data_IF_738138385697
#
_entry.id   IF_738138385697
#
_cell.length_a   1.000
_cell.length_b   1.000
_cell.length_c   1.000
_cell.angle_alpha   90.00
_cell.angle_beta   90.00
_cell.angle_gamma   90.00
#
_symmetry.space_group_name_H-M   'P 1'
#
loop_
_entity.id
_entity.type
_entity.pdbx_description
1 polymer ?
#
# COMPACT_ATOMS: atom_id res chain seq x y z
N UNK A 1 -3.98 3.24 34.33
CA UNK A 1 -4.82 3.77 33.03
C UNK A 1 -4.17 3.24 31.93
N UNK A 2 -5.09 2.73 30.78
CA UNK A 2 -4.83 1.97 29.76
C UNK A 2 -4.09 3.21 28.74
N UNK A 3 -3.64 2.98 28.33
CA UNK A 3 -2.58 3.98 27.22
C UNK A 3 -3.36 3.83 25.74
N UNK A 4 -3.95 4.94 25.30
CA UNK A 4 -4.91 4.45 24.39
C UNK A 4 -3.83 4.16 23.54
N UNK A 5 -4.22 3.10 22.19
CA UNK A 5 -3.93 2.59 21.77
C UNK A 5 -3.38 3.91 20.39
N UNK A 6 -2.40 3.43 20.01
CA UNK A 6 -2.13 4.68 18.92
C UNK A 6 -2.55 3.29 17.52
N UNK A 7 -3.38 3.98 16.76
CA UNK A 7 -4.22 3.36 15.33
C UNK A 7 -3.23 3.16 14.47
N UNK A 8 -3.08 2.15 13.86
CA UNK A 8 -2.46 1.52 12.49
C UNK A 8 -3.45 1.33 11.13
N UNK A 9 -3.45 2.23 10.31
CA UNK A 9 -4.33 1.99 9.40
C UNK A 9 -3.53 1.55 7.69
N UNK A 10 -4.22 0.98 7.28
CA UNK A 10 -3.85 0.11 5.82
C UNK A 10 -4.80 0.56 4.80
N UNK A 11 -4.04 1.90 4.07
CA UNK A 11 -4.88 1.35 3.02
C UNK A 11 -4.62 0.36 1.74
N UNK A 12 -4.96 -0.04 1.25
CA UNK A 12 -5.06 -1.37 0.43
C UNK A 12 -4.02 -2.10 1.36
N UNK A 13 -4.07 -3.32 0.63
CA UNK A 13 -2.81 -4.44 1.18
C UNK A 13 -1.84 -4.65 0.21
N UNK A 14 -0.65 -5.35 0.65
CA UNK A 14 0.30 -6.04 -0.45
C UNK A 14 0.20 -6.78 -0.97
N UNK A 15 -1.06 -7.98 -0.74
CA UNK A 15 -1.80 -8.64 -1.41
C UNK A 15 -2.78 -7.77 -2.48
N UNK A 16 -3.73 -6.94 -1.97
CA UNK A 16 -4.20 -6.27 -3.12
C UNK A 16 -3.07 -5.84 -4.16
N UNK A 17 -2.41 -5.28 -3.84
CA UNK A 17 -1.41 -4.70 -5.05
C UNK A 17 -0.88 -5.57 -5.85
N UNK A 18 -0.13 -6.70 -4.93
CA UNK A 18 -0.25 -8.29 -5.74
C UNK A 18 -1.11 -8.90 -6.72
N UNK A 19 -1.96 -8.23 -6.52
CA UNK A 19 -3.43 -8.60 -7.45
C UNK A 19 -3.52 -7.74 -8.85
N UNK A 20 -3.02 -6.62 -8.41
CA UNK A 20 -3.24 -5.24 -9.65
C UNK A 20 -3.93 -4.58 -9.32
N UNK A 21 -4.23 -4.52 -8.18
CA UNK A 21 -5.03 -3.06 -7.72
C UNK A 21 -3.44 -2.06 -7.39
N UNK A 22 -3.74 -1.10 -8.33
CA UNK A 22 -2.69 -0.23 -8.24
C UNK A 22 -3.02 1.05 -8.52
N UNK A 23 -4.33 1.30 -8.17
CA UNK A 23 -5.10 2.37 -8.67
C UNK A 23 -4.86 3.39 -7.66
N UNK A 24 -5.29 4.16 -7.08
CA UNK A 24 -5.12 5.54 -6.53
C UNK A 24 -6.29 5.76 -5.37
N UNK A 25 -5.75 5.27 -4.05
CA UNK A 25 -6.65 5.00 -2.94
C UNK A 25 -7.04 5.96 -1.74
N UNK A 26 -5.66 6.83 -1.52
CA UNK A 26 -5.69 7.42 -0.29
C UNK A 26 -4.90 9.03 -0.51
N UNK A 27 -5.48 10.32 -0.69
CA UNK A 27 -4.52 11.09 -0.43
C UNK A 27 -3.98 11.47 0.38
N UNK A 28 -2.33 11.98 0.01
CA UNK A 28 -1.67 12.68 1.55
C UNK A 28 -1.99 13.56 2.50
N UNK A 29 -3.08 14.25 2.26
CA UNK A 29 -3.26 14.18 3.22
C UNK A 29 -4.38 13.85 4.25
N UNK A 30 -4.80 12.89 3.82
CA UNK A 30 -5.65 11.84 5.09
C UNK A 30 -4.48 11.62 6.08
N UNK A 31 -2.83 11.69 5.56
CA UNK A 31 -1.99 10.90 7.03
C UNK A 31 -1.76 12.24 7.46
N UNK A 32 -1.89 12.02 9.02
CA UNK A 32 -1.29 12.83 9.75
C UNK A 32 -0.02 12.82 9.98
N UNK A 33 1.21 13.91 9.72
CA UNK A 33 2.96 13.83 9.90
C UNK A 33 2.94 14.80 11.08
N UNK A 34 1.91 14.89 11.85
CA UNK A 34 2.66 15.17 12.90
C UNK A 34 3.16 14.43 13.83
N UNK A 35 4.11 14.68 15.01
CA UNK A 35 5.04 13.80 15.62
C UNK A 35 6.04 12.41 14.77
N UNK A 36 5.63 10.98 15.90
CA UNK A 36 6.55 10.42 15.29
C UNK A 36 5.58 9.35 14.50
N UNK A 37 5.26 9.60 13.69
CA UNK A 37 4.45 8.67 12.30
C UNK A 37 5.47 7.58 11.41
N UNK A 38 5.32 6.23 11.87
CA UNK A 38 5.80 5.10 11.19
C UNK A 38 4.80 4.94 9.94
N UNK A 39 5.07 4.60 8.87
CA UNK A 39 4.34 4.17 7.47
C UNK A 39 5.57 4.16 6.34
N UNK A 40 5.13 3.44 5.32
CA UNK A 40 5.74 2.69 3.99
C UNK A 40 4.71 2.78 3.02
N UNK A 41 5.06 3.37 1.94
CA UNK A 41 4.29 2.59 0.47
C UNK A 41 4.57 3.10 -1.18
N UNK A 42 3.78 3.10 -1.91
CA UNK A 42 4.10 3.21 -3.02
C UNK A 42 3.48 4.37 -3.73
N UNK A 43 3.68 4.72 -4.90
CA UNK A 43 3.34 5.76 -5.32
C UNK A 43 2.36 5.47 -6.86
N UNK A 44 1.49 5.77 -7.25
CA UNK A 44 1.03 5.17 -8.90
C UNK A 44 1.90 4.80 -9.91
N UNK A 45 1.39 3.78 -10.52
CA UNK A 45 1.94 3.50 -11.91
C UNK A 45 2.65 4.39 -12.85
N UNK A 46 1.96 5.81 -12.93
CA UNK A 46 2.49 6.66 -13.53
C UNK A 46 4.07 7.33 -13.32
N UNK A 47 3.88 7.41 -12.07
CA UNK A 47 4.53 8.54 -11.24
C UNK A 47 5.50 7.60 -10.12
N UNK A 48 5.78 6.32 -10.09
CA UNK A 48 5.88 5.48 -9.46
C UNK A 48 7.14 5.54 -9.19
N UNK A 49 6.93 5.11 -7.36
CA UNK A 49 8.00 5.49 -6.27
C UNK A 49 7.61 4.64 -5.04
N UNK A 50 8.94 4.45 -4.28
CA UNK A 50 8.93 3.84 -2.97
C UNK A 50 9.12 5.14 -1.67
N UNK A 51 8.15 4.82 -0.99
CA UNK A 51 7.62 6.09 0.35
C UNK A 51 8.66 5.06 1.33
N UNK A 52 9.35 6.54 2.36
CA UNK A 52 9.85 6.07 3.53
C UNK A 52 9.27 7.37 4.05
N UNK A 53 8.35 7.00 5.70
CA UNK A 53 8.25 7.97 6.13
C UNK A 53 9.75 7.74 7.69
N UNK A 54 10.38 8.96 7.46
CA UNK A 54 11.47 8.97 8.15
C UNK A 54 11.04 10.91 8.83
N UNK A 55 11.53 10.57 10.13
CA UNK A 55 11.42 11.37 11.54
C UNK A 55 12.65 12.55 10.76
N UNK A 56 11.76 13.86 10.84
CA UNK A 56 13.15 15.01 10.47
C UNK A 56 13.38 15.64 12.13
N UNK A 57 14.31 16.28 11.81
CA UNK A 57 14.79 16.58 12.41
C UNK A 57 14.23 18.01 13.96
N UNK A 58 12.86 18.62 13.30
CA UNK A 58 11.72 18.98 14.02
C UNK A 58 10.76 18.06 14.97
N UNK A 59 11.15 16.71 15.06
CA UNK A 59 10.57 15.91 15.24
C UNK A 59 9.17 15.09 14.57
N UNK A 60 9.11 15.75 13.93
CA UNK A 60 7.74 15.70 12.64
C UNK A 60 8.21 14.27 11.96
N UNK A 61 7.56 13.79 11.15
CA UNK A 61 7.61 12.46 10.25
C UNK A 61 7.53 13.31 8.42
N UNK A 62 8.06 13.25 8.04
CA UNK A 62 8.56 13.55 6.17
C UNK A 62 8.30 12.75 5.67
N UNK A 63 7.37 12.67 4.23
CA UNK A 63 7.28 11.43 3.45
C UNK A 63 8.26 11.75 2.31
N UNK A 64 9.57 10.73 2.70
CA UNK A 64 10.31 10.94 1.17
C UNK A 64 10.30 10.08 0.29
N UNK A 65 9.94 10.33 -1.08
CA UNK A 65 10.05 9.38 -2.01
C UNK A 65 11.20 9.28 -2.56
N UNK A 66 11.62 7.88 -3.53
CA UNK A 66 12.72 7.31 -4.24
C UNK A 66 11.93 7.09 -5.90
N UNK A 67 12.20 8.34 -6.82
CA UNK A 67 11.91 8.44 -7.98
C UNK A 67 11.93 6.70 -8.54
N UNK A 68 11.03 6.41 -9.43
CA UNK A 68 11.53 5.15 -10.33
C UNK A 68 12.18 5.82 -11.64
N UNK A 69 11.85 6.98 -11.67
CA UNK A 69 12.37 7.70 -13.40
C UNK A 69 14.23 7.92 -13.17
N UNK A 70 14.63 8.57 -12.26
CA UNK A 70 16.20 8.78 -12.37
C UNK A 70 16.62 7.79 -10.99
N UNK A 71 16.00 7.64 -9.64
CA UNK A 71 16.14 6.95 -8.38
C UNK A 71 16.38 8.46 -7.33
N UNK A 72 16.12 9.58 -7.78
CA UNK A 72 16.52 11.27 -7.08
C UNK A 72 15.01 10.82 -5.77
N UNK A 73 15.52 11.61 -4.94
CA UNK A 73 14.53 11.02 -3.72
C UNK A 73 14.43 12.57 -2.95
N UNK A 74 13.07 12.85 -2.92
CA UNK A 74 12.40 14.09 -2.46
C UNK A 74 11.92 13.68 -1.29
N UNK A 75 11.29 15.08 -0.73
CA UNK A 75 9.98 15.45 0.09
C UNK A 75 9.02 15.72 -0.66
N UNK A 76 8.05 14.50 -0.22
CA UNK A 76 6.20 14.85 -0.68
C UNK A 76 5.84 15.98 -0.07
N UNK A 77 4.88 16.76 -0.64
CA UNK A 77 3.93 17.20 0.15
C UNK A 77 3.01 17.63 -0.64
N UNK A 78 1.81 18.16 -0.04
CA UNK A 78 0.42 17.97 -0.32
C UNK A 78 -0.30 18.27 -1.42
N UNK A 79 -0.53 18.09 -2.38
CA UNK A 79 -0.88 18.40 -3.76
C UNK A 79 -0.01 18.75 -4.72
N UNK A 80 1.22 17.31 -4.43
CA UNK A 80 2.39 16.80 -5.23
C UNK A 80 1.57 15.98 -6.40
N UNK A 81 1.73 15.51 -7.58
CA UNK A 81 0.92 14.83 -8.56
C UNK A 81 1.09 13.60 -8.42
N UNK A 82 2.03 13.44 -7.37
CA UNK A 82 2.35 11.69 -7.02
C UNK A 82 2.30 11.54 -5.71
N UNK A 83 0.95 12.45 -4.97
CA UNK A 83 0.53 12.10 -3.53
C UNK A 83 -0.38 11.58 -3.47
N UNK A 84 -1.19 10.78 -4.48
CA UNK A 84 -2.30 9.72 -3.75
C UNK A 84 -1.33 8.36 -4.10
N UNK A 85 -2.02 7.32 -3.01
CA UNK A 85 -1.44 6.25 -2.72
C UNK A 85 -1.91 4.48 -2.88
N UNK A 86 -1.88 4.06 -4.23
CA UNK A 86 -2.18 2.81 -4.37
C UNK A 86 -2.38 1.67 -3.02
N UNK A 87 -0.94 1.97 -2.35
CA UNK A 87 -0.60 1.11 -1.21
C UNK A 87 0.15 1.97 -0.36
N UNK A 88 -0.14 2.23 1.23
CA UNK A 88 0.12 3.10 2.19
C UNK A 88 0.12 2.32 3.14
N UNK A 89 0.50 2.05 4.42
CA UNK A 89 0.52 1.62 5.58
C UNK A 89 1.02 2.52 6.88
N UNK A 90 0.45 3.49 8.23
CA UNK A 90 0.58 4.35 8.68
C UNK A 90 0.00 4.43 9.87
N UNK A 91 0.89 5.07 10.78
CA UNK A 91 -0.11 5.72 12.28
C UNK A 91 -0.39 6.79 12.27
N UNK A 92 -0.91 6.85 13.38
CA UNK A 92 -0.99 8.45 13.94
C UNK A 92 0.55 8.71 14.75
N UNK A 93 0.26 9.19 15.18
CA UNK A 93 1.91 9.63 16.48
C UNK A 93 1.89 9.01 17.76
N UNK A 94 2.57 7.71 16.86
CA UNK A 94 2.89 6.64 17.91
C UNK A 94 4.24 6.99 19.39
N UNK A 95 4.88 8.20 19.07
CA UNK A 95 5.62 8.55 20.06
C UNK A 95 5.45 8.05 21.50
N UNK A 96 4.09 8.24 21.96
CA UNK A 96 3.80 7.43 23.85
C UNK A 96 4.32 5.51 23.67
N UNK A 97 4.42 5.05 22.41
CA UNK A 97 4.48 3.65 22.12
C UNK A 97 5.87 3.59 22.35
N UNK A 98 6.89 4.21 22.06
CA UNK A 98 8.27 3.78 21.22
C UNK A 98 8.94 3.78 22.68
N UNK A 99 9.65 2.42 22.44
CA UNK A 99 10.39 1.68 23.08
C UNK A 99 11.83 1.66 22.66
N UNK A 100 12.70 1.96 23.51
CA UNK A 100 14.55 2.30 22.52
C UNK A 100 15.01 0.73 23.37
N UNK A 101 15.88 0.19 22.53
CA UNK A 101 16.46 -1.17 22.91
C UNK A 101 17.84 -0.52 22.61
N UNK A 102 19.13 -0.58 23.63
CA UNK A 102 20.15 -0.57 23.21
C UNK A 102 20.90 -1.51 21.99
N UNK A 103 21.58 -0.76 21.41
CA UNK A 103 21.92 -1.68 20.72
C UNK A 103 22.89 -2.90 20.82
N UNK A 104 23.54 -2.56 21.86
CA UNK A 104 24.50 -3.50 22.83
C UNK A 104 23.20 -4.89 23.17
N UNK A 105 22.38 -4.61 24.07
CA UNK A 105 21.46 -5.91 23.99
C UNK A 105 21.42 -6.90 22.94
N UNK A 106 21.67 -6.45 21.47
CA UNK A 106 21.48 -7.37 20.25
C UNK A 106 22.46 -8.31 20.22
N UNK A 107 23.40 -7.72 21.15
CA UNK A 107 24.55 -9.01 20.88
C UNK A 107 25.27 -8.49 19.48
N UNK A 108 26.01 -9.48 18.88
CA UNK A 108 26.80 -9.63 17.53
C UNK A 108 25.61 -10.00 16.62
N UNK A 109 25.54 -8.74 15.66
CA UNK A 109 24.65 -8.95 14.85
C UNK A 109 25.35 -8.80 13.34
N UNK A 110 26.98 -8.63 12.94
CA UNK A 110 27.42 -8.83 12.12
C UNK A 110 27.09 -10.29 11.35
N UNK A 111 26.50 -10.19 10.13
CA UNK A 111 25.70 -10.69 9.03
C UNK A 111 24.65 -11.69 9.52
N UNK A 112 24.76 -11.57 10.62
CA UNK A 112 23.07 -12.23 11.11
C UNK A 112 21.94 -11.32 9.98
N UNK A 113 20.84 -12.59 9.74
CA UNK A 113 19.25 -12.00 8.58
C UNK A 113 18.99 -11.21 9.53
N UNK A 114 18.47 -9.92 9.23
CA UNK A 114 18.19 -8.76 9.64
C UNK A 114 16.37 -9.17 10.81
N UNK A 115 16.08 -9.75 10.14
CA UNK A 115 14.75 -10.36 10.34
C UNK A 115 15.03 -11.31 11.33
N UNK A 116 15.35 -12.09 11.71
CA UNK A 116 16.46 -12.80 12.75
C UNK A 116 16.84 -11.82 14.18
N UNK A 117 17.61 -10.99 13.93
CA UNK A 117 17.73 -9.60 14.63
C UNK A 117 16.45 -9.25 15.30
N UNK A 118 15.43 -8.90 14.70
CA UNK A 118 14.11 -7.75 15.05
C UNK A 118 13.40 -9.19 15.60
N UNK A 119 13.38 -10.51 15.43
CA UNK A 119 12.02 -10.78 15.92
C UNK A 119 12.60 -11.51 17.58
N UNK A 120 14.58 -12.37 17.48
CA UNK A 120 14.87 -11.74 18.74
C UNK A 120 14.35 -10.80 19.57
N UNK A 121 14.68 -9.33 19.25
CA UNK A 121 14.84 -8.44 20.22
C UNK A 121 13.52 -8.33 20.60
N UNK A 122 12.15 -8.54 19.60
CA UNK A 122 10.75 -8.78 19.78
C UNK A 122 11.10 -9.73 21.46
N UNK A 123 11.20 -10.92 21.36
CA UNK A 123 11.21 -11.61 22.25
C UNK A 123 11.81 -11.38 23.41
N UNK A 124 12.78 -10.94 23.19
CA UNK A 124 13.50 -10.08 24.73
C UNK A 124 12.80 -9.36 25.29
N UNK A 125 12.29 -8.29 24.52
CA UNK A 125 11.63 -7.07 25.24
C UNK A 125 10.60 -7.27 25.47
N UNK A 126 9.66 -8.52 25.37
CA UNK A 126 8.40 -9.25 25.69
C UNK A 126 8.69 -9.87 27.33
N UNK A 127 9.94 -11.03 26.90
CA UNK A 127 10.30 -11.59 28.28
C UNK A 127 11.07 -10.19 29.14
N UNK A 128 11.17 -9.25 29.17
CA UNK A 128 11.32 -8.48 29.95
C UNK A 128 10.38 -7.48 30.69
N UNK A 129 9.21 -7.90 29.98
CA UNK A 129 7.88 -6.72 30.34
C UNK A 129 8.15 -5.70 29.54
N UNK A 130 9.03 -5.15 28.83
CA UNK A 130 8.96 -3.39 28.14
C UNK A 130 8.37 -3.88 27.58
N UNK A 131 7.69 -4.27 26.36
CA UNK A 131 6.40 -4.43 25.63
C UNK A 131 5.54 -5.31 25.64
N UNK A 132 4.30 -5.00 25.49
CA UNK A 132 3.61 -5.97 25.43
C UNK A 132 2.85 -7.27 23.67
N UNK A 133 2.70 -8.36 23.92
CA UNK A 133 2.09 -8.88 22.59
C UNK A 133 1.37 -7.74 22.07
N UNK A 134 1.75 -7.55 20.51
CA UNK A 134 0.83 -6.93 19.25
C UNK A 134 0.61 -7.61 17.87
N UNK A 135 -0.37 -7.50 17.45
CA UNK A 135 -0.40 -8.04 15.67
C UNK A 135 0.76 -7.91 14.90
N UNK A 136 0.75 -6.54 15.23
CA UNK A 136 2.21 -5.72 13.94
C UNK A 136 2.47 -4.67 15.29
N UNK A 137 4.42 -4.67 14.99
CA UNK A 137 5.75 -3.85 15.81
C UNK A 137 5.89 -3.06 14.53
N UNK A 138 6.32 -1.83 14.71
CA UNK A 138 6.62 -0.58 13.94
C UNK A 138 7.79 -0.65 14.62
N UNK A 139 8.52 -0.36 13.21
CA UNK A 139 10.31 0.08 13.88
C UNK A 139 10.49 1.49 13.06
N UNK A 140 11.84 1.75 13.56
CA UNK A 140 12.63 3.41 13.80
C UNK A 140 14.02 2.34 13.94
N UNK A 141 14.60 2.48 13.01
CA UNK A 141 15.82 1.82 12.59
C UNK A 141 16.80 2.63 11.82
N UNK A 142 18.34 3.01 12.68
CA UNK A 142 19.20 3.70 12.16
C UNK A 142 20.10 2.05 11.93
N UNK A 143 20.74 2.09 10.32
CA UNK A 143 21.28 0.51 10.09
C UNK A 143 22.87 1.17 9.45
N UNK A 144 23.60 0.21 9.69
CA UNK A 144 25.09 0.30 8.58
C UNK A 144 25.12 -1.04 8.10
N UNK A 145 25.36 -1.20 6.51
CA UNK A 145 25.40 -2.38 6.23
C UNK A 145 26.95 -2.63 5.12
N UNK A 146 27.59 -3.61 5.04
CA UNK A 146 28.56 -4.52 4.53
C UNK A 146 27.72 -4.02 2.94
N UNK A 147 26.82 -4.45 3.06
CA UNK A 147 26.40 -5.35 1.13
C UNK A 147 24.81 -4.36 1.10
N UNK A 148 24.02 -4.23 0.87
CA UNK A 148 22.61 -4.28 0.60
C UNK A 148 21.87 -3.71 -0.50
N UNK A 149 20.71 -4.81 -0.98
CA UNK A 149 19.89 -4.65 -2.36
C UNK A 149 19.01 -3.51 -2.11
N UNK A 150 18.67 -2.89 -2.69
CA UNK A 150 17.03 -2.34 -2.79
C UNK A 150 16.70 -2.45 -3.93
N UNK A 151 15.17 -2.04 -3.75
CA UNK A 151 14.60 -1.62 -5.04
C UNK A 151 14.54 -0.16 -5.34
N UNK A 152 14.40 0.52 -6.05
CA UNK A 152 14.78 1.70 -6.50
C UNK A 152 13.41 1.64 -7.41
N UNK A 153 12.16 2.13 -6.28
CA UNK A 153 10.83 2.62 -7.08
C UNK A 153 10.36 1.96 -8.75
N UNK A 154 10.02 0.76 -8.48
CA UNK A 154 10.12 0.25 -9.23
C UNK A 154 8.60 0.59 -10.54
N UNK A 155 9.38 0.29 -11.64
CA UNK A 155 7.91 0.28 -12.91
C UNK A 155 7.67 -0.84 -12.81
N UNK A 156 7.90 -1.56 -11.92
CA UNK A 156 7.95 -2.83 -11.59
C UNK A 156 7.08 -3.36 -10.78
N UNK A 157 6.34 -2.62 -10.00
CA UNK A 157 5.66 -3.21 -8.55
C UNK A 157 5.31 -4.45 -9.27
N UNK A 158 5.24 -5.75 -8.55
CA UNK A 158 4.34 -7.08 -8.67
C UNK A 158 3.11 -6.85 -9.54
N UNK A 159 2.07 -6.04 -8.52
CA UNK A 159 0.86 -5.36 -9.27
C UNK A 159 0.80 -5.44 -10.64
N UNK A 160 1.56 -3.73 -10.99
CA UNK A 160 1.92 -3.71 -12.06
C UNK A 160 2.21 -4.51 -13.22
N UNK A 161 3.16 -5.24 -12.70
CA UNK A 161 3.45 -6.65 -14.07
C UNK A 161 2.14 -7.84 -13.77
N UNK A 162 1.78 -8.10 -12.68
CA UNK A 162 0.53 -8.83 -13.35
C UNK A 162 -0.61 -8.12 -14.30
N UNK A 163 -0.85 -6.81 -14.05
CA UNK A 163 -1.67 -6.33 -15.62
C UNK A 163 -1.02 -6.52 -17.07
N UNK A 164 0.08 -6.15 -17.04
CA UNK A 164 0.95 -6.68 -17.89
C UNK A 164 1.17 -8.05 -17.86
N UNK A 165 0.34 -8.45 -18.17
CA UNK A 165 0.08 -10.34 -18.45
C UNK A 165 0.76 -11.08 -19.51
N UNK A 166 1.48 -9.71 -20.32
CA UNK A 166 2.44 -10.59 -21.21
C UNK A 166 3.41 -10.53 -21.10
N UNK A 167 4.19 -9.57 -20.40
CA UNK A 167 5.31 -9.52 -19.62
C UNK A 167 5.46 -10.99 -18.66
N UNK A 168 4.61 -11.05 -17.35
CA UNK A 168 4.78 -12.23 -16.85
C UNK A 168 4.64 -12.88 -17.74
N UNK A 169 4.27 -13.30 -18.49
CA UNK A 169 3.93 -14.87 -19.65
C UNK A 169 5.29 -14.59 -20.91
N UNK A 170 5.92 -13.90 -20.93
CA UNK A 170 7.25 -14.05 -21.63
C UNK A 170 8.82 -13.93 -20.85
N UNK A 171 8.12 -14.31 -19.51
CA UNK A 171 9.75 -14.48 -18.74
C UNK A 171 9.43 -15.96 -17.54
N UNK A 172 7.98 -16.47 -17.73
CA UNK A 172 8.15 -17.80 -17.39
C UNK A 172 8.00 -18.66 -18.07
N UNK A 173 8.98 -19.66 -18.67
CA UNK A 173 9.29 -20.51 -19.69
C UNK A 173 8.58 -22.00 -19.58
N UNK A 174 7.56 -21.79 -18.47
CA UNK A 174 7.18 -22.69 -18.12
C UNK A 174 5.74 -22.95 -17.71
N UNK A 175 5.39 -21.15 -17.87
CA UNK A 175 3.68 -20.86 -17.77
C UNK A 175 3.44 -20.59 -16.16
N UNK A 176 4.45 -20.76 -15.21
CA UNK A 176 3.82 -20.24 -13.96
C UNK A 176 4.28 -18.85 -13.23
N UNK A 177 3.54 -18.35 -12.59
CA UNK A 177 3.87 -17.20 -12.45
C UNK A 177 4.25 -17.37 -11.26
N UNK A 178 5.36 -16.37 -11.51
CA UNK A 178 7.07 -15.58 -10.52
C UNK A 178 5.86 -16.26 -9.05
N UNK A 179 7.05 -17.11 -8.27
CA UNK A 179 6.09 -17.62 -6.69
C UNK A 179 6.45 -16.89 -5.65
N UNK A 180 7.20 -16.00 -6.26
CA UNK A 180 8.52 -14.96 -4.54
C UNK A 180 8.90 -13.62 -5.69
N UNK A 181 9.08 -12.37 -5.03
CA UNK A 181 9.58 -11.44 -5.59
C UNK A 181 11.26 -11.79 -5.86
N UNK A 182 11.75 -12.71 -5.84
CA UNK A 182 13.21 -13.23 -6.21
C UNK A 182 13.39 -13.86 -7.55
N UNK A 183 11.97 -14.49 -7.53
CA UNK A 183 11.70 -14.76 -8.69
C UNK A 183 11.59 -13.91 -10.07
N UNK A 184 10.52 -13.05 -9.60
CA UNK A 184 10.82 -12.00 -10.49
C UNK A 184 12.44 -10.73 -10.86
N UNK A 185 12.87 -10.86 -9.79
CA UNK A 185 14.16 -10.19 -9.25
C UNK A 185 15.40 -11.21 -10.20
N UNK A 186 15.12 -12.13 -10.41
CA UNK A 186 16.37 -13.07 -11.11
C UNK A 186 15.97 -12.67 -12.76
N UNK A 187 15.00 -11.82 -13.04
CA UNK A 187 15.40 -11.24 -14.32
C UNK A 187 15.52 -10.09 -14.36
N UNK A 188 15.74 -9.29 -13.64
CA UNK A 188 16.37 -7.95 -13.40
C UNK A 188 18.11 -7.72 -13.35
N UNK A 189 19.25 -7.36 -13.74
CA UNK A 189 20.31 -7.40 -13.26
C UNK A 189 20.70 -6.61 -12.19
N UNK A 190 20.86 -6.74 -11.38
CA UNK A 190 21.96 -6.66 -9.76
C UNK A 190 22.78 -5.22 -10.56
N UNK A 191 22.39 -4.00 -10.35
CA UNK A 191 22.77 -3.06 -11.01
C UNK A 191 24.05 -3.04 -9.87
N UNK A 192 25.31 -2.96 -10.40
CA UNK A 192 26.59 -2.23 -9.56
C UNK A 192 26.45 -1.25 -9.29
N UNK A 193 27.00 -0.43 -8.04
CA UNK A 193 27.11 0.81 -7.69
C UNK A 193 26.98 2.24 -8.09
N UNK A 194 26.50 1.80 -9.34
CA UNK A 194 26.52 3.15 -10.57
C UNK A 194 24.83 3.98 -10.13
N UNK A 195 24.86 4.47 -9.27
CA UNK A 195 23.37 5.34 -9.49
C UNK A 195 22.88 6.08 -10.54
N UNK A 196 23.65 6.18 -11.70
CA UNK A 196 23.52 6.57 -12.77
C UNK A 196 22.58 5.64 -13.30
N UNK A 197 22.47 4.29 -13.56
CA UNK A 197 21.47 3.50 -13.87
C UNK A 197 20.20 3.29 -13.03
N UNK A 198 19.53 4.91 -13.17
CA UNK A 198 18.08 5.26 -13.28
C UNK A 198 17.09 3.77 -13.30
N UNK A 199 17.57 3.19 -14.29
CA UNK A 199 16.27 2.07 -15.15
C UNK A 199 16.10 0.71 -14.45
N UNK A 200 17.38 0.47 -13.58
CA UNK A 200 17.50 -0.77 -13.07
C UNK A 200 16.43 -0.44 -11.50
N UNK A 201 15.18 -1.45 -11.69
CA UNK A 201 14.66 -1.34 -10.62
C UNK A 201 15.28 -2.28 -9.10
N UNK A 202 16.46 -3.04 -9.60
CA UNK A 202 17.23 -3.21 -8.39
C UNK A 202 18.46 -3.07 -8.49
N UNK A 203 18.93 -2.67 -7.19
CA UNK A 203 20.32 -2.13 -6.72
C UNK A 203 21.20 -2.70 -5.77
N UNK A 204 21.99 -2.96 -6.25
CA UNK A 204 23.13 -4.03 -5.55
C UNK A 204 24.17 -2.79 -4.65
N UNK A 205 24.42 -2.34 -3.14
CA UNK A 205 24.99 -1.16 -3.33
C UNK A 205 26.22 -1.88 -2.02
N UNK A 206 27.52 -1.97 -2.42
CA UNK A 206 28.30 -2.06 -1.19
C UNK A 206 28.67 -1.01 -0.60
N UNK A 207 29.47 -1.47 0.39
CA UNK A 207 30.29 0.20 1.34
C UNK A 207 29.28 1.18 1.53
N UNK A 208 28.23 0.65 2.16
CA UNK A 208 26.81 1.23 2.51
C UNK A 208 27.07 2.31 3.10
N UNK A 209 26.52 3.44 3.45
CA UNK A 209 25.98 4.65 4.28
C UNK A 209 25.34 4.17 5.12
N UNK A 210 25.19 4.59 6.16
CA UNK A 210 24.02 4.92 7.35
C UNK A 210 22.79 5.19 7.07
N UNK A 211 21.87 4.45 7.49
CA UNK A 211 20.44 4.25 6.41
C UNK A 211 19.56 4.47 8.22
N UNK A 212 18.57 5.90 7.86
CA UNK A 212 17.50 5.72 8.25
C UNK A 212 16.08 5.17 7.75
N UNK A 213 16.01 4.21 8.70
CA UNK A 213 14.83 3.42 7.60
C UNK A 213 13.51 2.96 9.00
N UNK A 214 12.13 2.89 8.23
CA UNK A 214 10.89 2.83 8.76
C UNK A 214 10.03 1.62 8.34
N UNK A 215 9.00 0.79 9.15
CA UNK A 215 9.07 -0.35 8.70
C UNK A 215 8.26 -0.86 9.55
N UNK A 216 7.91 -1.94 9.49
CA UNK A 216 7.06 -2.87 10.29
C UNK A 216 7.12 -4.38 10.36
N UNK A 217 7.12 -5.26 11.38
CA UNK A 217 7.67 -6.91 11.61
C UNK A 217 5.48 -7.18 11.76
N UNK A 218 5.17 -8.17 10.92
CA UNK A 218 4.01 -8.51 11.03
C UNK A 218 3.67 -9.85 11.84
N UNK A 219 3.26 -10.12 12.84
CA UNK A 219 2.99 -11.63 13.42
C UNK A 219 2.41 -12.61 13.01
N UNK A 220 1.96 -11.82 11.24
CA UNK A 220 0.86 -13.22 10.43
C UNK A 220 1.40 -12.57 8.90
N UNK A 221 2.22 -12.68 8.58
CA UNK A 221 2.82 -12.20 7.22
C UNK A 221 1.82 -12.75 6.26
N UNK A 222 1.32 -14.44 6.19
CA UNK A 222 0.79 -15.18 4.79
C UNK A 222 -0.71 -14.17 5.19
N UNK A 223 -0.91 -13.56 5.64
CA UNK A 223 -2.27 -12.70 5.57
C UNK A 223 -2.22 -11.60 4.32
N UNK A 224 -0.49 -11.56 3.98
CA UNK A 224 0.07 -10.04 3.31
C UNK A 224 -0.89 -8.89 3.01
N UNK A 225 -0.95 -8.04 4.52
CA UNK A 225 -1.61 -6.75 4.83
C UNK A 225 -0.17 -6.09 4.81
N UNK A 226 1.02 -6.10 5.55
CA UNK A 226 2.14 -5.29 4.89
C UNK A 226 3.31 -5.92 4.70
N UNK A 227 3.50 -7.33 3.91
CA UNK A 227 4.42 -8.11 4.09
C UNK A 227 3.93 -8.83 2.59
N UNK A 228 4.75 -9.44 1.96
CA UNK A 228 4.01 -10.33 0.53
C UNK A 228 3.45 -11.42 1.32
N UNK A 229 2.37 -12.38 1.43
CA UNK A 229 1.71 -12.93 1.50
C UNK A 229 2.45 -14.34 1.88
N UNK A 230 3.80 -14.74 2.49
CA UNK A 230 4.83 -15.41 2.77
C UNK A 230 4.64 -15.71 4.04
N UNK A 231 4.48 -16.85 4.94
CA UNK A 231 4.69 -17.46 5.94
C UNK A 231 6.24 -17.08 6.88
N UNK A 232 7.22 -16.62 5.87
CA UNK A 232 8.21 -16.49 6.86
C UNK A 232 8.48 -15.38 6.37
N UNK A 233 8.57 -13.84 5.53
CA UNK A 233 8.48 -12.72 5.12
C UNK A 233 7.58 -11.62 6.41
N UNK A 234 8.25 -11.80 7.51
CA UNK A 234 7.37 -11.06 8.27
C UNK A 234 8.24 -9.62 8.55
N UNK A 235 9.30 -9.47 8.43
CA UNK A 235 9.87 -7.81 8.46
C UNK A 235 9.84 -7.45 6.91
N UNK A 236 9.07 -5.71 6.96
CA UNK A 236 9.30 -5.34 5.67
C UNK A 236 9.29 -3.48 5.95
N UNK A 237 10.92 -3.20 5.53
CA UNK A 237 11.46 -1.96 5.42
C UNK A 237 11.51 -0.90 4.71
N UNK A 238 11.32 0.11 4.55
CA UNK A 238 11.75 1.24 3.41
C UNK A 238 12.80 2.17 4.36
N UNK A 239 13.55 3.07 3.44
CA UNK A 239 14.50 3.96 4.20
C UNK A 239 15.40 4.70 3.02
N UNK A 240 16.00 5.61 3.85
CA UNK A 240 16.92 6.17 2.87
C UNK A 240 18.53 6.30 3.81
N UNK A 241 19.39 6.27 2.85
CA UNK A 241 21.09 6.37 3.61
C UNK A 241 20.96 7.80 3.89
N UNK A 242 22.09 8.07 4.66
CA UNK A 242 21.89 9.76 5.66
C UNK A 242 22.02 10.49 4.61
N UNK A 243 22.62 10.03 3.52
CA UNK A 243 22.98 11.55 2.62
C UNK A 243 21.79 11.79 1.55
N UNK A 244 20.95 10.69 1.87
CA UNK A 244 19.61 10.87 0.81
C UNK A 244 20.16 10.69 -0.93
N UNK A 245 21.17 9.80 -1.15
CA UNK A 245 21.49 9.43 -2.43
C UNK A 245 20.92 8.16 -2.66
N UNK A 246 20.77 7.58 -2.11
CA UNK A 246 20.12 6.37 -2.06
C UNK A 246 18.43 5.90 -1.10
N UNK A 247 17.61 5.35 -1.79
CA UNK A 247 16.48 5.09 -1.21
C UNK A 247 15.63 3.75 -1.37
N UNK A 248 14.22 3.53 -0.76
CA UNK A 248 13.18 2.78 -1.52
C UNK A 248 13.71 1.58 -0.36
N UNK A 249 12.92 0.72 -0.97
CA UNK A 249 12.76 -0.82 -0.45
C UNK A 249 13.84 -1.70 0.05
N UNK A 250 14.43 -2.19 1.15
CA UNK A 250 15.28 -2.95 1.69
C UNK A 250 15.08 -4.29 1.10
N UNK A 251 15.65 -4.86 0.31
CA UNK A 251 15.80 -6.21 0.64
C UNK A 251 16.90 -7.24 1.70
N UNK A 252 16.28 -6.82 2.86
CA UNK A 252 17.33 -7.12 4.07
C UNK A 252 17.25 -8.94 3.76
N UNK A 253 16.56 -9.34 3.54
CA UNK A 253 16.60 -11.39 3.28
C UNK A 253 17.33 -11.63 1.32
N UNK A 254 17.36 -10.61 1.03
CA UNK A 254 18.18 -11.34 0.12
C UNK A 254 19.70 -11.64 0.20
N UNK A 255 20.08 -12.30 -0.08
CA UNK A 255 21.34 -13.24 -0.29
C UNK A 255 22.72 -12.40 -0.17
N UNK A 256 22.68 -11.20 -0.82
CA UNK A 256 23.46 -10.01 -1.17
C UNK A 256 23.60 -9.09 -0.28
N UNK A 257 22.59 -9.00 0.71
CA UNK A 257 22.75 -8.44 1.82
C UNK A 257 23.41 -8.47 3.10
N UNK A 258 23.97 -7.82 3.76
CA UNK A 258 24.72 -8.32 4.86
C UNK A 258 25.02 -7.05 5.81
N UNK A 259 24.22 -7.21 6.98
CA UNK A 259 24.14 -6.66 7.54
C UNK A 259 25.64 -6.30 8.71
N UNK A 260 25.80 -4.91 8.90
CA UNK A 260 27.11 -4.69 9.25
C UNK A 260 26.95 -4.03 11.14
N UNK A 261 26.47 -3.48 10.99
CA UNK A 261 26.15 -3.05 12.58
C UNK A 261 24.39 -2.11 12.62
N UNK A 262 23.85 -2.35 13.86
CA UNK A 262 22.47 -1.36 14.15
C UNK A 262 22.75 -0.09 15.08
N UNK A 263 22.64 0.82 14.58
CA UNK A 263 22.98 2.02 15.64
C UNK A 263 21.96 2.32 16.41
N UNK A 264 20.64 2.12 15.98
CA UNK A 264 19.45 2.57 16.85
C UNK A 264 18.68 1.74 16.39
N UNK A 265 17.75 1.05 17.60
CA UNK A 265 16.41 0.54 17.59
C UNK A 265 15.34 0.86 18.40
N UNK A 266 14.39 1.29 17.87
CA UNK A 266 13.22 1.31 18.32
C UNK A 266 11.90 0.61 17.90
N UNK A 267 11.18 0.37 18.64
CA UNK A 267 10.06 -0.67 18.48
C UNK A 267 8.98 0.26 19.02
N UNK A 268 7.46 0.04 17.94
CA UNK A 268 6.55 0.18 18.52
C UNK A 268 5.18 -0.79 18.49
N UNK A 269 4.95 -1.01 19.65
CA UNK A 269 3.74 -2.32 19.79
C UNK A 269 2.29 -2.00 19.28
N UNK A 270 1.92 -2.52 18.00
CA UNK A 270 0.72 -1.52 17.22
C UNK A 270 -0.54 -2.37 17.32
N UNK A 271 -1.39 -2.27 18.22
CA UNK A 271 -2.43 -3.17 18.56
C UNK A 271 -3.59 -2.74 18.38
N UNK A 272 -4.27 -2.02 17.55
CA UNK A 272 -5.13 -1.44 16.90
C UNK A 272 -4.95 -1.20 14.99
N UNK A 273 -5.37 -2.13 14.53
CA UNK A 273 -5.44 -2.40 12.88
C UNK A 273 -6.22 -2.18 12.67
N UNK A 274 -6.61 -1.30 11.49
CA UNK A 274 -7.86 -0.56 10.50
C UNK A 274 -7.39 -0.55 9.40
N UNK A 275 -8.03 -1.89 8.50
CA UNK A 275 -8.06 -1.52 6.81
C UNK A 275 -9.11 -0.53 6.53
N UNK A 276 -8.30 0.29 6.02
CA UNK A 276 -8.98 1.10 5.25
C UNK A 276 -9.56 0.43 3.51
N UNK A 277 -10.88 0.95 3.05
CA UNK A 277 -11.58 0.08 2.23
C UNK A 277 -12.37 1.80 1.67
N UNK A 278 -12.88 0.88 0.42
CA UNK A 278 -13.82 1.72 -0.41
C UNK A 278 -15.09 0.88 -0.22
N UNK A 279 -16.11 1.27 -0.37
CA UNK A 279 -17.50 1.18 0.02
C UNK A 279 -18.83 2.15 -0.97
N UNK A 280 -18.84 0.99 -2.42
CA UNK A 280 -20.20 2.23 -3.31
C UNK A 280 -21.01 1.57 -2.77
N UNK A 281 -22.11 2.70 -2.76
CA UNK A 281 -23.83 2.08 -2.90
C UNK A 281 -24.47 2.75 -4.08
N UNK A 282 -25.21 2.42 -4.61
CA UNK A 282 -26.45 3.43 -5.16
C UNK A 282 -27.75 3.59 -4.11
N UNK A 283 -27.63 4.71 -4.36
CA UNK A 283 -28.79 5.38 -3.05
C UNK A 283 -29.84 5.94 -4.01
N UNK A 284 -30.34 6.43 -3.49
CA UNK A 284 -32.02 7.36 -3.87
C UNK A 284 -32.37 7.11 -5.67
N UNK A 285 -32.31 6.35 -6.04
CA UNK A 285 -32.73 5.19 -7.26
C UNK A 285 -34.08 6.02 -7.84
N UNK A 286 -34.33 6.56 -8.20
CA UNK A 286 -35.91 7.24 -9.03
C UNK A 286 -36.26 6.92 -10.32
N UNK A 287 -37.35 6.56 -11.20
CA UNK A 287 -38.03 6.82 -12.40
C UNK A 287 -39.01 7.93 -12.36
N UNK A 288 -38.98 9.23 -13.16
CA UNK A 288 -40.29 10.00 -13.21
C UNK A 288 -40.01 10.54 -14.46
N UNK A 289 -40.79 10.74 -15.15
CA UNK A 289 -41.04 11.40 -16.54
C UNK A 289 -40.29 11.22 -17.33
N UNK A 290 -39.37 10.04 -17.89
CA UNK A 290 -38.66 9.19 -18.47
C UNK A 290 -37.44 9.69 -17.82
N UNK A 291 -36.90 10.04 -16.88
CA UNK A 291 -35.76 10.67 -16.27
C UNK A 291 -35.65 10.03 -15.08
N UNK A 292 -34.60 8.85 -15.36
CA UNK A 292 -33.68 7.90 -14.29
C UNK A 292 -32.73 8.95 -13.20
N UNK A 293 -33.06 9.08 -11.90
CA UNK A 293 -32.19 9.54 -10.84
C UNK A 293 -31.39 9.02 -10.09
N UNK A 294 -30.46 8.66 -9.87
CA UNK A 294 -29.99 8.11 -8.90
C UNK A 294 -28.43 8.46 -7.81
N UNK A 295 -27.89 8.39 -6.65
CA UNK A 295 -26.98 8.64 -6.45
C UNK A 295 -25.99 7.61 -6.49
N UNK A 296 -24.64 7.82 -6.48
CA UNK A 296 -23.50 6.95 -6.51
C UNK A 296 -22.65 7.22 -4.93
N UNK A 297 -23.00 6.83 -4.41
CA UNK A 297 -21.90 7.16 -2.70
C UNK A 297 -20.58 6.12 -2.77
N UNK A 298 -19.97 7.02 -2.01
CA UNK A 298 -18.77 5.90 -1.80
C UNK A 298 -18.94 6.47 0.08
N UNK A 299 -19.31 5.06 0.45
CA UNK A 299 -19.25 5.46 2.16
C UNK A 299 -17.88 4.95 2.49
N UNK A 300 -17.04 4.53 1.85
CA UNK A 300 -15.57 4.50 2.74
C UNK A 300 -15.04 5.04 2.81
N UNK A 301 -13.70 4.88 3.33
CA UNK A 301 -12.48 5.65 3.99
C UNK A 301 -11.18 5.80 2.85
N UNK A 302 -11.29 5.15 1.57
CA UNK A 302 -10.41 5.35 0.27
C UNK A 302 -11.38 5.92 -0.34
N UNK A 303 -10.32 6.99 -1.24
CA UNK A 303 -11.11 7.49 -2.27
C UNK A 303 -11.19 6.08 -3.73
N UNK A 304 -11.53 6.38 -4.67
CA UNK A 304 -12.09 5.69 -5.82
C UNK A 304 -12.10 6.42 -6.98
N UNK A 305 -11.34 5.50 -8.31
CA UNK A 305 -11.34 5.90 -9.59
C UNK A 305 -11.56 5.48 -10.36
N UNK A 306 -11.91 5.67 -11.89
CA UNK A 306 -12.63 5.47 -12.70
C UNK A 306 -13.38 4.42 -12.52
N UNK A 307 -14.89 4.87 -12.05
CA UNK A 307 -15.64 3.60 -11.31
C UNK A 307 -16.55 3.59 -12.40
N UNK A 308 -17.25 2.31 -12.89
CA UNK A 308 -17.81 2.38 -13.88
C UNK A 308 -19.46 1.95 -13.33
N UNK A 309 -20.74 2.63 -13.85
CA UNK A 309 -22.17 2.91 -13.80
C UNK A 309 -23.06 1.70 -15.31
N UNK A 310 -23.27 0.64 -14.72
CA UNK A 310 -24.49 0.40 -15.47
C UNK A 310 -25.57 0.40 -14.90
N UNK A 311 -26.19 0.80 -15.97
CA UNK A 311 -27.86 1.43 -15.62
C UNK A 311 -28.34 0.18 -16.77
N UNK A 312 -29.37 -0.87 -15.95
CA UNK A 312 -29.95 -2.26 -17.16
C UNK A 312 -30.98 -2.27 -16.79
N UNK A 313 -31.60 -2.57 -18.34
CA UNK A 313 -33.07 -2.81 -18.28
C UNK A 313 -33.52 -4.13 -18.45
N UNK A 314 -34.28 -4.61 -17.90
CA UNK A 314 -35.11 -5.93 -17.99
C UNK A 314 -34.60 -7.09 -17.74
N UNK A 315 -33.03 -7.05 -17.36
CA UNK A 315 -31.78 -7.42 -17.02
C UNK A 315 -31.74 -8.13 -18.38
N UNK A 316 -31.49 -6.94 -19.51
CA UNK A 316 -30.90 -7.01 -20.41
C UNK A 316 -29.42 -5.95 -20.70
N UNK A 317 -28.30 -6.93 -20.18
CA UNK A 317 -26.83 -6.84 -19.65
C UNK A 317 -26.17 -6.43 -21.47
N UNK A 318 -26.62 -6.74 -22.50
CA UNK A 318 -26.49 -6.42 -23.41
C UNK A 318 -26.83 -4.94 -24.04
N UNK A 319 -27.70 -4.29 -23.62
CA UNK A 319 -27.71 -2.95 -24.10
C UNK A 319 -28.11 -2.28 -22.92
N UNK A 320 -27.40 -2.58 -22.01
CA UNK A 320 -26.96 -1.32 -20.83
C UNK A 320 -26.41 0.18 -20.76
N UNK A 321 -26.73 0.86 -20.36
CA UNK A 321 -26.31 2.20 -20.85
C UNK A 321 -24.76 2.32 -19.44
N UNK A 322 -24.09 2.70 -19.67
CA UNK A 322 -22.52 2.59 -19.37
C UNK A 322 -22.13 4.23 -19.06
N UNK A 323 -21.41 3.97 -17.66
CA UNK A 323 -20.73 5.55 -17.50
C UNK A 323 -19.71 5.57 -16.69
N UNK A 324 -18.55 6.39 -16.84
CA UNK A 324 -17.55 6.69 -15.94
C UNK A 324 -17.31 7.89 -14.94
N UNK A 325 -17.83 7.30 -13.69
CA UNK A 325 -17.09 8.57 -12.78
C UNK A 325 -15.71 8.39 -12.47
N UNK A 326 -15.33 9.75 -13.03
CA UNK A 326 -13.62 9.27 -13.09
C UNK A 326 -12.76 9.73 -11.55
N UNK A 327 -13.22 9.63 -10.47
CA UNK A 327 -13.07 9.89 -9.00
C UNK A 327 -14.35 10.12 -8.37
N UNK A 328 -14.27 9.66 -7.52
CA UNK A 328 -15.11 9.98 -6.41
C UNK A 328 -14.22 9.14 -5.02
N UNK A 329 -14.08 10.19 -3.79
CA UNK A 329 -13.50 10.64 -2.68
C UNK A 329 -14.03 9.85 -1.75
N UNK A 330 -13.31 9.68 -0.55
CA UNK A 330 -14.03 9.06 0.50
C UNK A 330 -14.72 9.89 1.23
N UNK A 331 -16.11 9.10 1.08
CA UNK A 331 -17.10 9.88 2.54
C UNK A 331 -18.22 10.53 1.54
N UNK A 332 -18.02 10.82 -0.17
CA UNK A 332 -18.46 11.51 -1.06
C UNK A 332 -19.33 10.63 -1.94
N UNK A 333 -20.15 11.67 -2.30
CA UNK A 333 -21.25 11.63 -3.63
C UNK A 333 -21.06 11.93 -4.67
N UNK A 334 -21.85 11.59 -5.77
CA UNK A 334 -22.43 11.77 -7.24
C UNK A 334 -23.40 11.64 -7.54
N UNK A 335 -24.83 12.67 -8.12
CA UNK A 335 -25.88 12.41 -8.43
C UNK A 335 -26.43 12.38 -10.12
N UNK A 336 -26.89 11.39 -10.44
CA UNK A 336 -26.67 11.57 -11.63
C UNK A 336 -28.56 11.34 -11.97
N UNK A 337 -28.77 12.09 -13.48
CA UNK A 337 -30.25 12.24 -14.24
C UNK A 337 -29.77 11.88 -15.24
N UNK A 338 -30.80 10.49 -15.66
CA UNK A 338 -30.28 10.50 -17.33
C UNK A 338 -31.94 10.51 -17.96
N UNK A 339 -32.06 10.45 -19.00
CA UNK A 339 -33.05 10.55 -19.67
C UNK A 339 -33.41 8.84 -20.41
N UNK A 340 -34.36 8.69 -20.06
CA UNK A 340 -34.54 6.75 -20.25
C UNK A 340 -35.75 6.51 -20.42
N UNK A 341 -36.09 6.47 -22.02
CA UNK A 341 -36.94 5.87 -22.97
C UNK A 341 -37.38 4.21 -22.66
N UNK A 342 -38.73 4.03 -22.10
CA UNK A 342 -39.36 2.95 -21.59
C UNK A 342 -40.59 2.71 -22.40
N UNK A 343 -40.87 1.72 -22.94
CA UNK A 343 -41.91 1.17 -23.92
C UNK A 343 -43.04 1.16 -22.45
N UNK A 344 -44.68 1.16 -23.13
CA UNK A 344 -45.34 0.88 -22.39
C UNK A 344 -45.47 -0.54 -21.56
N UNK A 345 -45.65 -0.63 -20.17
CA UNK A 345 -45.41 -2.30 -19.80
C UNK A 345 -44.76 -2.21 -18.34
N UNK A 346 -44.58 -3.12 -17.95
CA UNK A 346 -43.58 -3.94 -16.85
C UNK A 346 -42.32 -3.73 -16.99
N UNK A 347 -41.69 -2.63 -16.24
CA UNK A 347 -40.49 -2.89 -16.77
C UNK A 347 -39.11 -2.65 -15.22
N UNK A 348 -38.21 -3.91 -15.20
CA UNK A 348 -37.16 -3.36 -14.12
C UNK A 348 -35.80 -2.60 -14.52
N UNK A 349 -35.74 -1.73 -13.88
CA UNK A 349 -34.80 -0.81 -13.79
C UNK A 349 -33.91 -1.20 -12.60
N UNK A 350 -32.33 -1.62 -13.07
CA UNK A 350 -31.16 -1.91 -12.41
C UNK A 350 -30.50 -0.66 -12.67
N UNK A 351 -29.71 -0.13 -11.69
CA UNK A 351 -28.45 0.28 -10.98
C UNK A 351 -27.52 -0.25 -10.59
N UNK A 352 -26.15 -0.53 -10.95
CA UNK A 352 -24.94 -0.69 -10.77
C UNK A 352 -23.68 -0.01 -10.61
N UNK A 353 -22.74 0.04 -9.22
CA UNK A 353 -21.59 0.51 -9.47
C UNK A 353 -20.56 -0.58 -9.66
N UNK A 354 -19.60 -0.37 -10.15
CA UNK A 354 -18.26 -1.06 -10.20
C UNK A 354 -18.86 -2.16 -10.73
N UNK A 355 -19.77 -3.02 -12.03
CA UNK A 355 -20.14 -4.27 -12.62
C UNK A 355 -18.98 -5.16 -12.88
N UNK A 356 -17.76 -4.26 -13.45
CA UNK A 356 -16.86 -5.25 -13.59
C UNK A 356 -15.81 -6.33 -12.06
N UNK A 357 -16.05 -5.74 -11.29
CA UNK A 357 -15.27 -5.64 -10.00
C UNK A 357 -14.35 -5.30 -9.52
N UNK A 358 -13.93 -3.82 -10.54
CA UNK A 358 -12.49 -3.43 -10.14
C UNK A 358 -12.06 -2.53 -9.05
N UNK A 359 -13.10 -2.32 -8.24
CA UNK A 359 -12.60 -1.83 -6.89
C UNK A 359 -12.67 -2.63 -5.77
N UNK A 360 -12.05 -3.18 -4.98
CA UNK A 360 -11.70 -3.74 -4.10
C UNK A 360 -12.47 -3.24 -2.78
N UNK A 361 -13.63 -4.05 -2.43
CA UNK A 361 -14.31 -3.62 -0.99
C UNK A 361 -14.69 -4.79 -0.51
N UNK A 362 -15.04 -4.76 0.90
CA UNK A 362 -14.89 -6.02 1.98
C UNK A 362 -16.43 -6.55 1.52
N UNK A 363 -16.67 -8.04 1.52
CA UNK A 363 -17.09 -9.13 1.08
C UNK A 363 -18.64 -8.81 1.90
N UNK A 364 -18.89 -8.07 2.33
CA UNK A 364 -19.85 -7.84 2.84
C UNK A 364 -20.83 -6.33 2.68
N UNK A 365 -19.78 -5.76 2.11
CA UNK A 365 -19.96 -4.19 1.34
C UNK A 365 -20.58 -4.24 -0.64
N UNK A 366 -20.40 -4.74 -1.06
CA UNK A 366 -20.36 -5.33 -2.07
C UNK A 366 -22.24 -5.20 -2.69
N UNK A 367 -22.96 -5.50 -1.89
CA UNK A 367 -24.10 -6.04 -2.10
C UNK A 367 -25.50 -4.47 -1.98
N UNK A 368 -24.37 -3.36 -1.57
CA UNK A 368 -25.03 -2.35 -1.39
C UNK A 368 -24.50 -1.62 -2.91
N UNK A 369 -24.04 -2.33 -3.99
CA UNK A 369 -23.40 -1.77 -4.98
C UNK A 369 -24.77 -1.83 -6.40
N UNK A 370 -25.61 -2.12 -6.16
CA UNK A 370 -26.60 -2.30 -6.67
C UNK A 370 -27.89 -1.67 -6.03
N UNK A 371 -29.07 -1.31 -7.54
CA UNK A 371 -30.22 -1.02 -6.77
C UNK A 371 -31.40 -1.20 -7.48
N UNK A 372 -32.56 -1.69 -7.31
CA UNK A 372 -33.45 -1.43 -8.72
C UNK A 372 -34.64 -0.94 -8.54
N UNK A 373 -35.91 -1.24 -9.16
CA UNK A 373 -37.30 0.09 -9.19
C UNK A 373 -37.76 -1.34 -10.31
N UNK A 374 -38.78 -1.76 -9.88
CA UNK A 374 -39.62 -2.61 -10.74
C UNK A 374 -40.84 -0.93 -11.34
N UNK A 375 -40.97 -1.41 -12.17
CA UNK A 375 -42.09 -0.20 -13.03
C UNK A 375 -42.95 -0.74 -13.50
N UNK A 376 -44.34 -0.35 -13.65
CA UNK A 376 -45.70 0.14 -14.64
C UNK A 376 -45.84 1.29 -15.04
N UNK A 377 -45.61 1.33 -16.51
CA UNK A 377 -45.49 2.28 -17.42
C UNK A 377 -46.80 2.41 -18.33
#
# INVERSE_FOLDING_TARGET
MQKAGVDFWIANTITDLIQGDVKEHLPMEAIPLDGDVLGMGTTTSIDNGELSFLRNQSGNTTIWKCEAADAAIRALRPGDGSAHFPYVCFTGDASSLRVLLDPAELGEVLDKPLQAVVANAIELLKSQGRIEAAPIYGFRLELEWQCLVITVASKLCMGQQRRNSAVARSESSDGTAASSIYDLLQHYRLAPEDPAIASDPVRYLGNSLDWDCCGFFDTNPSSGRVTVPNPDAHLHLHGCSSDLRYGGHLHHEHPGSRLKAIKRFAIYPLQQLHRLSSDLAIEALQFTASVISFTVVNRGAMDVSDVGVAIVVDDCYSSHQYLRLPWLAAAASEQFELTLCLASGPHRLEVIADPEGEIIEQANQQCNNRAHLDLLL
#
